data_IF_106722311736
#
_entry.id   IF_106722311736
#
_cell.length_a   1.000
_cell.length_b   1.000
_cell.length_c   1.000
_cell.angle_alpha   90.00
_cell.angle_beta   90.00
_cell.angle_gamma   90.00
#
_symmetry.space_group_name_H-M   'P 1'
#
loop_
_entity.id
_entity.type
_entity.pdbx_description
1 polymer ?
#
# COMPACT_ATOMS: atom_id res chain seq x y z
N UNK A 1 19.76 -3.55 -22.26
CA UNK A 1 18.96 -4.80 -22.40
C UNK A 1 17.94 -4.89 -22.58
N UNK A 2 17.25 -4.78 -22.97
CA UNK A 2 15.54 -4.28 -23.14
C UNK A 2 14.40 -5.38 -23.57
N UNK A 3 15.28 -6.66 -23.63
CA UNK A 3 14.45 -7.49 -24.38
C UNK A 3 14.21 -8.96 -23.23
N UNK A 4 15.21 -9.14 -22.53
CA UNK A 4 15.30 -10.44 -21.83
C UNK A 4 14.29 -10.12 -20.21
N UNK A 5 14.67 -8.62 -19.95
CA UNK A 5 14.04 -7.89 -18.90
C UNK A 5 12.43 -7.76 -18.82
N UNK A 6 12.21 -7.71 -20.04
CA UNK A 6 10.23 -7.64 -20.32
C UNK A 6 9.91 -9.11 -20.57
N UNK A 7 10.83 -10.29 -21.27
CA UNK A 7 9.99 -11.64 -21.12
C UNK A 7 10.17 -12.50 -19.37
N UNK A 8 11.00 -11.61 -18.95
CA UNK A 8 10.95 -12.21 -17.36
C UNK A 8 9.63 -11.40 -16.51
N UNK A 9 9.90 -10.24 -16.65
CA UNK A 9 8.72 -9.37 -16.08
C UNK A 9 7.05 -10.15 -16.82
N UNK A 10 6.83 -10.07 -17.63
CA UNK A 10 5.87 -11.27 -17.86
C UNK A 10 5.57 -12.75 -17.52
N UNK A 11 6.69 -13.12 -17.48
CA UNK A 11 6.82 -14.69 -16.75
C UNK A 11 6.35 -14.95 -15.25
N UNK A 12 7.12 -13.78 -15.04
CA UNK A 12 6.74 -13.63 -13.43
C UNK A 12 5.32 -13.73 -13.32
N UNK A 13 4.79 -12.66 -13.71
CA UNK A 13 3.21 -12.39 -13.72
C UNK A 13 2.35 -13.49 -13.89
N UNK A 14 2.93 -14.22 -15.15
CA UNK A 14 1.94 -15.55 -15.52
C UNK A 14 2.27 -16.59 -14.57
N UNK A 15 3.47 -16.55 -14.03
CA UNK A 15 3.78 -17.35 -12.75
C UNK A 15 2.78 -17.40 -11.96
N UNK A 16 2.79 -15.73 -11.10
CA UNK A 16 2.35 -15.31 -9.99
C UNK A 16 0.66 -15.78 -10.29
N UNK A 17 -0.04 -15.79 -11.37
CA UNK A 17 -1.43 -15.94 -11.62
C UNK A 17 -1.45 -17.27 -11.33
N UNK A 18 -0.84 -18.10 -11.74
CA UNK A 18 -0.80 -19.85 -11.80
C UNK A 18 -0.77 -19.99 -10.04
N UNK A 19 0.05 -19.46 -9.95
CA UNK A 19 0.42 -19.45 -7.87
C UNK A 19 -1.09 -19.07 -7.60
N UNK A 20 -1.53 -17.99 -7.99
CA UNK A 20 -2.63 -17.76 -6.93
C UNK A 20 -3.86 -19.18 -7.35
N UNK A 21 -4.08 -19.35 -8.46
CA UNK A 21 -5.20 -20.05 -8.65
C UNK A 21 -4.76 -21.52 -7.98
N UNK A 22 -3.60 -21.82 -7.86
CA UNK A 22 -3.36 -22.80 -6.60
C UNK A 22 -3.74 -22.95 -5.47
N UNK A 23 -3.61 -21.78 -5.14
CA UNK A 23 -3.79 -21.04 -3.77
C UNK A 23 -5.57 -21.36 -3.61
N UNK A 24 -6.24 -20.47 -4.45
CA UNK A 24 -7.81 -20.59 -4.49
C UNK A 24 -8.09 -22.70 -4.20
N UNK A 25 -7.29 -23.15 -5.27
CA UNK A 25 -7.95 -24.56 -5.12
C UNK A 25 -7.45 -25.25 -3.80
N UNK A 26 -6.39 -24.88 -3.03
CA UNK A 26 -5.95 -25.50 -1.79
C UNK A 26 -7.08 -24.57 -0.85
N UNK A 27 -7.45 -23.46 -1.00
CA UNK A 27 -8.53 -22.29 0.17
C UNK A 27 -7.16 -21.95 0.63
N UNK A 28 -6.25 -21.78 0.34
CA UNK A 28 -4.94 -20.95 1.41
C UNK A 28 -5.37 -19.35 0.87
N UNK A 29 -6.28 -19.01 1.22
CA UNK A 29 -6.87 -17.20 0.45
C UNK A 29 -6.73 -16.51 1.33
N UNK A 30 -6.24 -15.90 2.46
CA UNK A 30 -4.93 -15.21 2.58
C UNK A 30 -3.89 -14.91 1.82
N UNK A 31 -2.96 -16.17 1.43
CA UNK A 31 -1.59 -16.35 0.31
C UNK A 31 -2.24 -16.43 -1.04
N UNK A 32 -3.79 -16.24 -1.14
CA UNK A 32 -4.23 -15.71 -2.43
C UNK A 32 -4.06 -13.62 -2.76
N UNK A 33 -4.60 -13.55 -1.15
CA UNK A 33 -4.12 -11.90 -1.40
C UNK A 33 -3.33 -11.31 -1.11
N UNK A 34 -2.43 -12.17 -0.15
CA UNK A 34 -0.92 -11.73 -0.49
C UNK A 34 0.04 -12.11 -1.92
N UNK A 35 -0.41 -12.98 -2.79
CA UNK A 35 -0.16 -13.09 -3.98
C UNK A 35 -0.72 -12.13 -5.45
N UNK A 36 -1.94 -12.15 -5.11
CA UNK A 36 -2.26 -11.25 -5.85
C UNK A 36 -1.65 -9.55 -6.09
N UNK A 37 -1.46 -9.17 -4.49
CA UNK A 37 -0.70 -7.77 -4.72
C UNK A 37 0.52 -7.93 -5.03
N UNK A 38 1.46 -9.10 -4.71
CA UNK A 38 2.50 -9.13 -5.32
C UNK A 38 3.05 -9.05 -6.68
N UNK A 39 1.52 -9.58 -7.37
CA UNK A 39 1.33 -9.59 -8.99
C UNK A 39 1.16 -8.15 -9.36
N UNK A 40 0.54 -7.43 -8.95
CA UNK A 40 0.13 -6.27 -9.05
C UNK A 40 1.06 -5.31 -8.98
N UNK A 41 2.16 -5.29 -7.82
CA UNK A 41 3.43 -4.78 -7.70
C UNK A 41 4.40 -4.96 -8.61
N UNK A 42 4.58 -6.22 -9.56
CA UNK A 42 5.23 -6.00 -10.72
C UNK A 42 4.43 -5.61 -12.11
N UNK A 43 3.34 -6.07 -11.93
CA UNK A 43 2.87 -5.12 -13.09
C UNK A 43 3.00 -3.32 -12.96
N UNK A 44 2.49 -3.15 -11.88
CA UNK A 44 2.81 -1.12 -11.62
C UNK A 44 4.10 -1.11 -11.87
N UNK A 45 5.37 -1.60 -11.44
CA UNK A 45 6.60 -1.85 -11.49
C UNK A 45 7.38 -1.80 -13.31
N UNK A 46 6.10 -2.48 -13.65
CA UNK A 46 6.72 -2.79 -15.44
C UNK A 46 5.90 -1.47 -15.82
N UNK A 47 5.15 -0.73 -15.72
CA UNK A 47 4.49 0.45 -15.74
C UNK A 47 5.43 1.45 -15.59
N UNK A 48 6.03 2.23 -14.40
CA UNK A 48 6.50 3.22 -13.87
C UNK A 48 7.62 2.94 -14.84
N UNK A 49 8.40 2.12 -15.08
CA UNK A 49 9.67 2.38 -15.56
C UNK A 49 9.51 2.22 -17.35
N UNK A 50 8.64 2.19 -17.43
CA UNK A 50 8.52 2.93 -19.19
C UNK A 50 7.15 4.11 -19.49
N UNK A 51 7.11 4.68 -17.82
CA UNK A 51 6.43 6.27 -17.64
C UNK A 51 7.95 7.37 -17.18
N UNK A 52 8.63 6.45 -16.63
CA UNK A 52 10.17 7.08 -15.98
C UNK A 52 9.48 8.20 -14.56
N UNK A 53 8.97 7.17 -14.13
CA UNK A 53 7.82 7.78 -12.58
C UNK A 53 9.55 7.72 -11.68
N UNK A 54 9.51 8.15 -10.73
CA UNK A 54 10.05 7.85 -9.46
C UNK A 54 9.70 6.85 -8.59
N UNK A 55 10.36 5.83 -8.32
CA UNK A 55 9.87 4.74 -7.38
C UNK A 55 9.58 5.79 -5.91
N UNK A 56 8.46 5.02 -5.71
CA UNK A 56 7.85 5.64 -4.58
C UNK A 56 6.93 4.47 -3.85
N UNK A 57 5.68 4.92 -3.04
CA UNK A 57 4.96 3.98 -2.59
C UNK A 57 4.09 3.50 -3.88
N UNK A 58 3.64 1.97 -3.48
CA UNK A 58 2.68 1.37 -4.79
C UNK A 58 1.46 2.13 -4.57
N UNK A 59 0.62 2.95 -3.81
CA UNK A 59 -0.51 3.92 -4.04
C UNK A 59 -0.25 5.06 -4.61
N UNK A 60 1.62 5.78 -4.67
CA UNK A 60 1.44 6.79 -4.76
C UNK A 60 1.98 6.59 -6.33
N UNK A 61 2.38 5.07 -6.75
CA UNK A 61 2.62 4.78 -8.20
C UNK A 61 1.54 4.55 -9.08
N UNK A 62 0.62 4.02 -8.00
CA UNK A 62 -0.99 3.73 -8.93
C UNK A 62 -1.27 5.11 -9.72
N UNK A 63 -1.37 6.25 -8.36
CA UNK A 63 -2.06 7.59 -8.61
C UNK A 63 -1.28 8.11 -9.63
N UNK A 64 -0.16 8.14 -9.91
CA UNK A 64 1.09 8.55 -10.94
C UNK A 64 1.21 7.88 -12.54
N UNK A 65 0.51 7.35 -12.54
CA UNK A 65 0.13 5.87 -13.85
C UNK A 65 -1.40 6.44 -13.95
N UNK A 66 -1.77 6.55 -13.16
CA UNK A 66 -3.46 7.46 -13.65
C UNK A 66 -3.43 8.70 -14.06
N UNK A 67 -2.80 9.97 -13.07
CA UNK A 67 -2.39 11.10 -13.48
C UNK A 67 -2.14 11.57 -14.58
N UNK A 68 -0.84 10.05 -15.27
CA UNK A 68 -0.16 10.51 -16.20
C UNK A 68 -1.01 9.77 -17.75
N UNK A 69 -2.01 9.34 -17.42
CA UNK A 69 -2.76 8.80 -18.34
C UNK A 69 -2.14 7.33 -19.00
N UNK A 70 -1.28 6.55 -18.10
CA UNK A 70 -1.00 5.30 -17.96
C UNK A 70 -2.09 4.33 -18.02
N UNK A 71 -2.73 4.44 -17.10
CA UNK A 71 -4.58 3.63 -16.76
C UNK A 71 -5.18 4.32 -16.49
N UNK A 72 -6.59 3.55 -17.25
CA UNK A 72 -7.72 4.06 -16.98
C UNK A 72 -8.40 4.31 -15.12
N UNK A 73 -9.48 5.12 -14.64
CA UNK A 73 -10.38 4.96 -13.45
C UNK A 73 -10.31 3.71 -13.50
N UNK A 74 -11.13 3.07 -13.57
CA UNK A 74 -11.60 1.63 -13.67
C UNK A 74 -9.78 0.26 -12.69
N UNK A 75 -9.00 0.36 -13.91
CA UNK A 75 -7.74 -0.24 -13.81
C UNK A 75 -7.30 0.64 -11.84
N UNK A 76 -7.50 1.70 -12.19
CA UNK A 76 -6.81 2.46 -10.64
C UNK A 76 -7.77 2.06 -9.36
N UNK A 77 -8.87 2.09 -9.59
CA UNK A 77 -10.07 1.61 -8.33
C UNK A 77 -9.54 0.19 -8.57
N UNK A 78 -9.21 -0.96 -9.21
CA UNK A 78 -9.14 -2.24 -9.14
C UNK A 78 -7.65 -2.36 -8.30
N UNK A 79 -6.98 -1.73 -9.09
CA UNK A 79 -5.48 -1.33 -8.50
C UNK A 79 -4.98 -1.38 -7.02
N UNK A 80 -6.37 -0.07 -6.42
CA UNK A 80 -6.18 -0.16 -4.80
C UNK A 80 -7.02 -1.16 -4.10
N UNK A 81 -7.94 -1.82 -4.57
CA UNK A 81 -8.82 -2.83 -4.29
C UNK A 81 -7.89 -3.87 -3.82
N UNK A 82 -7.14 -4.30 -4.88
CA UNK A 82 -5.85 -5.49 -4.89
C UNK A 82 -4.81 -5.30 -3.51
N UNK A 83 -4.84 -4.20 -4.06
CA UNK A 83 -3.39 -3.55 -2.78
C UNK A 83 -3.95 -3.63 -1.21
N UNK A 84 -5.38 -2.76 -1.38
CA UNK A 84 -5.97 -3.26 -0.06
C UNK A 84 -6.54 -4.35 0.92
N UNK A 85 -6.70 -5.18 -0.05
CA UNK A 85 -7.25 -6.65 0.21
C UNK A 85 -5.81 -7.37 0.59
N UNK A 86 -4.50 -7.39 -0.26
CA UNK A 86 -3.29 -7.33 0.25
C UNK A 86 -3.01 -6.78 1.29
N UNK A 87 -2.80 -6.09 1.34
CA UNK A 87 -2.62 -5.36 2.96
C UNK A 87 -3.24 -6.02 3.98
N UNK A 88 -4.90 -6.05 4.10
CA UNK A 88 -5.61 -6.80 4.85
C UNK A 88 -5.11 -8.25 5.26
N UNK A 89 -4.71 -8.79 4.23
CA UNK A 89 -4.24 -10.59 4.29
C UNK A 89 -2.98 -10.49 5.13
N UNK A 90 -1.70 -9.55 4.69
CA UNK A 90 -0.59 -9.48 5.08
C UNK A 90 -0.65 -8.71 6.63
N UNK A 91 -1.19 -7.65 7.28
CA UNK A 91 -1.53 -7.22 8.31
C UNK A 91 -2.71 -7.32 9.61
N UNK A 92 -3.94 -7.55 9.11
CA UNK A 92 -4.59 -8.34 9.60
C UNK A 92 -5.13 -9.63 10.00
N UNK A 93 -4.24 -10.32 8.98
CA UNK A 93 -4.52 -11.79 9.24
C UNK A 93 -5.76 -12.33 8.44
N UNK A 94 -6.05 -11.59 7.22
CA UNK A 94 -7.61 -12.35 6.80
C UNK A 94 -7.64 -13.51 5.83
N UNK A 95 -7.85 -14.04 6.24
CA UNK A 95 -8.28 -15.52 5.71
C UNK A 95 -9.51 -15.57 4.65
N UNK A 96 -9.84 -14.27 4.59
CA UNK A 96 -11.89 -14.60 3.62
C UNK A 96 -11.96 -14.70 2.38
N UNK A 97 -12.56 -15.73 2.42
CA UNK A 97 -12.88 -16.48 0.83
C UNK A 97 -13.30 -15.43 0.04
N UNK A 98 -14.06 -14.37 0.44
CA UNK A 98 -14.72 -13.40 -0.82
C UNK A 98 -13.74 -12.32 -0.90
N UNK A 99 -13.12 -11.75 0.24
CA UNK A 99 -12.15 -10.82 -0.39
C UNK A 99 -10.99 -11.72 -1.56
N UNK A 100 -10.28 -12.79 -0.97
CA UNK A 100 -9.62 -13.76 -1.77
C UNK A 100 -9.93 -13.88 -3.34
N UNK A 101 -11.68 -14.40 -2.97
CA UNK A 101 -12.04 -14.53 -4.45
C UNK A 101 -11.99 -13.50 -5.57
N UNK A 102 -12.48 -11.92 -5.09
CA UNK A 102 -12.49 -10.59 -5.09
C UNK A 102 -10.89 -10.24 -5.98
N UNK A 103 -10.15 -10.40 -5.02
CA UNK A 103 -8.63 -9.97 -5.29
C UNK A 103 -7.69 -10.77 -6.68
N UNK A 104 -8.37 -11.85 -6.77
CA UNK A 104 -8.43 -13.25 -7.59
C UNK A 104 -9.27 -12.26 -9.03
N UNK A 105 -10.26 -12.40 -8.89
CA UNK A 105 -10.94 -12.08 -9.99
C UNK A 105 -10.27 -10.45 -10.58
N UNK A 106 -10.09 -9.65 -9.93
CA UNK A 106 -9.69 -8.62 -10.45
C UNK A 106 -8.53 -8.26 -10.87
N UNK A 107 -7.32 -9.06 -10.25
CA UNK A 107 -5.94 -9.35 -10.66
C UNK A 107 -6.11 -10.22 -12.45
N UNK A 108 -7.19 -11.46 -12.41
CA UNK A 108 -7.05 -12.15 -13.70
C UNK A 108 -7.44 -10.99 -14.57
N UNK A 109 -8.87 -10.01 -14.49
CA UNK A 109 -9.25 -9.20 -15.51
C UNK A 109 -7.91 -8.23 -15.88
N UNK A 110 -7.18 -7.77 -14.86
CA UNK A 110 -6.54 -6.59 -15.02
C UNK A 110 -4.70 -6.79 -15.68
N UNK A 111 -4.42 -8.25 -15.53
CA UNK A 111 -3.63 -8.95 -16.44
C UNK A 111 -4.05 -9.16 -17.85
N UNK A 112 -5.32 -9.25 -18.05
CA UNK A 112 -5.44 -9.58 -18.93
C UNK A 112 -5.83 -7.88 -19.57
N UNK A 113 -6.00 -7.48 -19.33
CA UNK A 113 -5.69 -5.70 -19.57
C UNK A 113 -4.61 -5.00 -19.96
N UNK A 114 -3.53 -5.28 -18.93
CA UNK A 114 -2.09 -5.55 -19.19
C UNK A 114 -1.50 -6.44 -19.86
N UNK A 115 -1.89 -7.37 -20.58
CA UNK A 115 -1.44 -8.51 -21.60
C UNK A 115 -1.47 -7.56 -22.57
N UNK A 116 -2.74 -6.87 -23.23
CA UNK A 116 -3.00 -6.44 -24.23
C UNK A 116 -2.45 -5.07 -24.58
N UNK A 117 -1.89 -3.91 -23.58
CA UNK A 117 -1.49 -3.35 -23.11
C UNK A 117 -0.28 -3.01 -23.21
N UNK A 118 0.87 -4.45 -22.72
CA UNK A 118 2.07 -4.68 -22.43
C UNK A 118 2.47 -5.52 -24.22
N UNK A 119 1.73 -6.25 -24.77
CA UNK A 119 1.97 -7.26 -25.97
C UNK A 119 1.90 -6.30 -26.75
N UNK A 120 0.81 -5.15 -26.88
CA UNK A 120 0.20 -4.38 -28.21
C UNK A 120 1.50 -3.12 -28.19
N UNK A 121 2.58 -3.05 -29.28
CA UNK A 121 3.19 -2.19 -29.67
C UNK A 121 2.87 -1.22 -29.83
N UNK A 122 1.25 -0.43 -29.56
CA UNK A 122 0.83 1.11 -30.52
C UNK A 122 0.17 1.56 -29.27
N UNK A 123 0.55 2.55 -29.33
CA UNK A 123 -0.56 4.01 -29.64
C UNK A 123 -1.48 4.54 -28.06
N UNK A 124 -1.29 4.72 -27.15
CA UNK A 124 -2.18 5.10 -26.04
C UNK A 124 -1.39 6.25 -25.61
N UNK A 125 -0.32 6.90 -26.88
CA UNK A 125 0.24 8.17 -26.73
C UNK A 125 -0.51 9.42 -27.66
N UNK A 126 -1.39 9.34 -28.06
CA UNK A 126 -2.19 10.05 -28.50
C UNK A 126 -2.33 11.52 -27.33
N UNK A 127 -1.33 12.32 -27.28
CA UNK A 127 -1.59 13.84 -26.52
C UNK A 127 -2.76 14.47 -27.37
N UNK A 128 -4.14 15.28 -26.25
CA UNK A 128 -4.66 16.07 -27.29
C UNK A 128 -4.16 17.36 -27.10
N UNK A 129 -3.44 17.93 -28.44
CA UNK A 129 -2.51 18.63 -28.84
C UNK A 129 -3.93 20.38 -29.09
N UNK A 130 -3.51 20.79 -27.85
CA UNK A 130 -4.56 22.04 -27.19
C UNK A 130 -4.30 23.24 -28.53
N UNK A 131 -5.13 23.59 -29.48
CA UNK A 131 -5.67 24.97 -30.10
C UNK A 131 -4.59 25.07 -31.24
N UNK A 132 -4.55 24.99 -32.29
CA UNK A 132 -4.56 26.37 -33.15
C UNK A 132 -5.59 26.46 -33.81
N UNK A 133 -6.16 28.20 -33.85
CA UNK A 133 -7.13 28.36 -34.50
C UNK A 133 -6.67 28.88 -36.13
N UNK A 134 -7.30 28.28 -37.17
CA UNK A 134 -6.94 29.07 -38.34
C UNK A 134 -8.30 29.25 -39.55
N UNK A 135 -8.84 30.59 -39.06
CA UNK A 135 -10.15 30.88 -40.23
C UNK A 135 -9.40 31.10 -41.94
N UNK A 136 -10.33 30.64 -42.59
CA UNK A 136 -10.00 30.82 -43.65
C UNK A 136 -11.40 30.65 -44.92
N UNK A 137 -11.34 31.46 -45.27
CA UNK A 137 -12.47 31.35 -46.75
C UNK A 137 -12.42 30.66 -48.08
N UNK A 138 -13.50 30.32 -49.07
CA UNK A 138 -13.53 30.85 -50.13
C UNK A 138 -13.20 28.88 -50.68
N UNK A 139 -13.81 28.81 -51.73
CA UNK A 139 -15.16 29.44 -52.29
C UNK A 139 -15.07 28.08 -53.84
N UNK A 140 -16.05 28.10 -54.41
CA UNK A 140 -16.59 27.50 -55.66
C UNK A 140 -15.64 26.90 -57.10
N UNK A 141 -16.23 25.66 -57.63
CA UNK A 141 -16.36 25.50 -58.87
C UNK A 141 -17.00 23.65 -58.40
N UNK A 142 -17.72 23.09 -59.30
CA UNK A 142 -19.08 23.51 -60.49
C UNK A 142 -18.68 22.19 -61.71
N UNK A 143 -18.92 21.18 -61.73
CA UNK A 143 -18.88 20.05 -62.52
C UNK A 143 -19.97 18.72 -62.35
N UNK A 144 -20.56 18.14 -63.00
CA UNK A 144 -21.29 18.36 -63.99
C UNK A 144 -21.64 17.54 -65.23
N UNK A 145 -22.08 16.58 -64.95
CA UNK A 145 -23.03 15.58 -65.92
C UNK A 145 -24.31 14.87 -65.84
N UNK A 146 -25.24 14.31 -66.66
CA UNK A 146 -26.40 13.57 -66.55
C UNK A 146 -26.39 12.40 -66.46
N UNK A 147 -27.84 11.62 -66.73
CA UNK A 147 -29.02 11.09 -67.34
C UNK A 147 -30.30 10.66 -66.54
N UNK A 148 -31.28 10.17 -67.58
CA UNK A 148 -32.52 10.64 -67.06
C UNK A 148 -33.42 9.56 -67.26
N UNK A 149 -33.55 7.86 -66.94
CA UNK A 149 -34.68 7.06 -67.94
C UNK A 149 -35.00 6.21 -66.39
N UNK A 150 -36.23 5.88 -66.22
CA UNK A 150 -38.05 5.82 -66.58
C UNK A 150 -38.82 4.97 -66.74
N UNK A 151 -39.87 4.92 -66.51
CA UNK A 151 -41.17 3.95 -66.22
C UNK A 151 -40.60 3.45 -64.78
N UNK A 152 -41.98 2.79 -64.13
CA UNK A 152 -43.43 2.92 -64.18
C UNK A 152 -44.04 2.18 -62.49
N UNK A 153 -45.17 2.02 -62.55
CA UNK A 153 -46.72 2.46 -62.58
C UNK A 153 -47.68 3.09 -61.31
N UNK A 154 -48.61 3.20 -61.71
CA UNK A 154 -49.42 3.95 -60.04
C UNK A 154 -50.33 2.97 -59.39
N UNK A 155 -50.93 3.23 -58.42
CA UNK A 155 -52.04 2.63 -57.43
C UNK A 155 -52.45 3.90 -56.68
N UNK A 156 -53.46 3.51 -55.95
CA UNK A 156 -54.22 3.72 -55.11
C UNK A 156 -53.78 5.31 -54.19
N UNK A 157 -54.71 6.30 -53.66
CA UNK A 157 -56.09 6.57 -54.12
C UNK A 157 -56.38 5.88 -52.39
N UNK A 158 -56.90 6.78 -51.05
CA UNK A 158 -57.45 7.53 -50.12
C UNK A 158 -56.72 6.37 -48.83
N UNK A 159 -56.30 6.47 -47.99
CA UNK A 159 -56.57 6.45 -46.34
C UNK A 159 -56.04 6.83 -45.29
N UNK A 160 -56.54 7.66 -44.35
CA UNK A 160 -56.42 7.81 -42.46
C UNK A 160 -56.51 6.62 -42.14
N UNK A 161 -56.06 6.63 -40.75
CA UNK A 161 -55.31 6.98 -40.27
C UNK A 161 -53.82 7.23 -38.95
N UNK A 162 -53.92 7.53 -37.55
CA UNK A 162 -53.49 7.05 -36.41
C UNK A 162 -52.16 6.17 -36.39
N UNK A 163 -51.56 6.67 -35.65
CA UNK A 163 -50.88 6.32 -34.27
C UNK A 163 -49.98 5.44 -33.91
N UNK A 164 -48.70 5.20 -33.63
CA UNK A 164 -47.91 4.45 -33.14
C UNK A 164 -46.89 5.14 -31.94
N UNK A 165 -46.60 4.90 -31.05
CA UNK A 165 -46.08 5.71 -29.73
C UNK A 165 -44.11 5.78 -30.26
N UNK A 166 -43.57 7.63 -30.19
CA UNK A 166 -42.22 7.41 -30.18
C UNK A 166 -42.03 7.66 -28.69
N UNK A 167 -41.23 5.78 -28.34
CA UNK A 167 -40.38 6.05 -27.41
C UNK A 167 -39.17 6.91 -27.07
N UNK A 168 -39.21 7.58 -26.19
CA UNK A 168 -38.69 8.81 -25.86
C UNK A 168 -37.15 8.16 -25.49
N UNK A 169 -36.12 8.20 -26.11
CA UNK A 169 -34.73 7.88 -25.77
C UNK A 169 -34.09 9.59 -24.84
N UNK A 170 -33.80 8.79 -23.29
CA UNK A 170 -33.26 10.25 -23.15
C UNK A 170 -31.69 10.84 -22.88
N UNK A 171 -31.39 11.81 -23.61
CA UNK A 171 -29.84 11.93 -24.02
C UNK A 171 -29.01 12.37 -22.39
N UNK A 172 -27.75 11.88 -22.46
CA UNK A 172 -27.28 12.12 -20.98
C UNK A 172 -27.33 13.43 -21.14
N UNK A 173 -28.04 14.45 -19.82
CA UNK A 173 -27.37 15.36 -19.24
C UNK A 173 -26.39 15.91 -18.92
N UNK A 174 -25.73 16.68 -19.46
CA UNK A 174 -24.26 17.31 -19.06
C UNK A 174 -24.18 17.88 -17.68
N UNK A 175 -24.25 16.96 -16.82
CA UNK A 175 -24.04 17.85 -15.14
C UNK A 175 -22.73 18.79 -15.51
N UNK A 176 -23.18 20.12 -14.88
CA UNK A 176 -22.44 20.55 -14.71
C UNK A 176 -20.82 20.68 -13.88
N UNK A 177 -19.68 20.65 -14.41
CA UNK A 177 -18.66 20.97 -13.07
C UNK A 177 -18.92 21.66 -12.85
N UNK A 178 -18.64 20.82 -11.01
CA UNK A 178 -18.16 22.37 -9.61
C UNK A 178 -16.84 22.31 -10.05
N UNK A 179 -16.72 23.75 -10.42
CA UNK A 179 -15.34 23.97 -10.19
C UNK A 179 -14.70 24.34 -8.90
N UNK A 180 -14.10 23.19 -8.19
CA UNK A 180 -13.02 23.69 -7.02
C UNK A 180 -12.83 25.36 -6.82
N UNK A 181 -12.86 25.63 -6.09
CA UNK A 181 -12.12 27.40 -6.16
C UNK A 181 -11.44 27.15 -5.84
N UNK A 182 -10.10 28.55 -6.89
CA UNK A 182 -8.64 28.40 -5.87
C UNK A 182 -8.35 28.42 -5.01
N UNK A 183 -9.05 29.44 -4.18
CA UNK A 183 -8.85 29.44 -2.58
C UNK A 183 -9.13 28.41 -1.78
N UNK A 184 -9.50 26.67 -2.21
CA UNK A 184 -8.83 25.99 -1.65
C UNK A 184 -7.27 25.35 -1.40
N UNK A 185 -6.52 25.54 -2.72
CA UNK A 185 -5.52 25.61 -3.04
C UNK A 185 -4.63 27.12 -1.80
N UNK A 186 -4.89 27.81 -1.58
CA UNK A 186 -4.51 29.27 -1.52
C UNK A 186 -4.74 28.84 0.45
N UNK A 187 -5.53 28.09 1.16
CA UNK A 187 -6.11 27.63 2.29
C UNK A 187 -5.64 26.67 2.75
N UNK A 188 -5.04 25.46 1.75
CA UNK A 188 -3.94 24.33 1.78
C UNK A 188 -2.15 24.97 2.38
N UNK A 189 -2.14 26.20 1.24
CA UNK A 189 -0.74 26.46 1.98
C UNK A 189 -0.66 27.65 2.98
N UNK A 190 -1.97 28.44 3.34
CA UNK A 190 -2.27 29.18 4.52
C UNK A 190 -2.11 28.37 5.68
N UNK A 191 -3.05 27.23 6.28
CA UNK A 191 -3.08 26.65 7.43
C UNK A 191 -1.51 26.13 7.72
N UNK A 192 -0.91 25.17 7.32
CA UNK A 192 0.39 25.33 7.74
C UNK A 192 1.42 26.37 8.07
N UNK A 193 1.43 26.88 7.23
CA UNK A 193 1.91 28.61 7.52
C UNK A 193 1.60 29.44 8.71
N UNK A 194 0.29 29.12 9.17
CA UNK A 194 -0.28 29.92 10.71
C UNK A 194 0.00 28.65 11.66
N UNK A 195 -0.02 27.54 11.30
CA UNK A 195 0.33 26.59 12.46
C UNK A 195 1.36 26.58 13.25
N UNK A 196 2.76 27.16 11.89
CA UNK A 196 4.38 27.58 12.47
C UNK A 196 4.19 28.73 13.02
N UNK A 197 3.52 29.84 12.55
CA UNK A 197 3.53 30.96 13.34
C UNK A 197 2.95 31.03 14.41
N UNK A 198 1.63 30.10 14.55
CA UNK A 198 1.38 29.71 15.95
C UNK A 198 2.53 28.88 17.11
N UNK A 199 3.12 28.28 16.76
CA UNK A 199 4.27 27.15 17.27
C UNK A 199 5.35 28.27 17.90
N UNK A 200 5.85 29.27 16.95
CA UNK A 200 7.00 30.02 17.26
C UNK A 200 6.29 31.10 18.10
N UNK A 201 5.16 31.53 18.09
CA UNK A 201 5.06 32.45 19.34
C UNK A 201 4.43 31.59 20.65
N UNK A 202 4.07 30.00 20.57
CA UNK A 202 4.43 29.31 22.16
C UNK A 202 5.39 29.03 22.24
N UNK A 203 6.00 28.68 21.46
CA UNK A 203 7.82 28.68 22.00
C UNK A 203 8.55 29.82 23.04
N UNK A 204 8.04 31.25 21.99
CA UNK A 204 8.40 32.15 22.57
C UNK A 204 8.05 32.86 24.22
N UNK A 205 6.62 32.16 24.33
CA UNK A 205 5.90 32.49 25.31
C UNK A 205 6.28 31.66 26.85
N UNK A 206 6.54 30.26 26.12
CA UNK A 206 6.89 29.18 27.01
C UNK A 206 8.10 28.79 27.51
N UNK A 207 9.25 29.80 26.84
CA UNK A 207 10.78 29.53 27.79
C UNK A 207 11.18 31.43 28.24
N UNK A 208 11.15 30.96 29.67
CA UNK A 208 11.84 31.64 30.92
C UNK A 208 13.27 31.43 30.98
N UNK A 209 14.27 31.73 30.27
CA UNK A 209 15.57 31.51 30.72
C UNK A 209 15.61 31.73 32.49
N UNK A 210 16.57 31.02 33.21
CA UNK A 210 16.52 31.37 34.90
C UNK A 210 17.49 30.18 35.17
N UNK A 211 18.81 30.71 35.47
CA UNK A 211 20.13 30.24 35.77
C UNK A 211 19.99 28.89 36.76
N UNK A 212 21.55 27.83 36.58
CA UNK A 212 21.67 26.71 37.57
C UNK A 212 21.68 27.53 38.85
N UNK A 213 21.74 26.53 39.79
CA UNK A 213 23.35 25.66 40.54
C UNK A 213 22.98 24.40 41.10
N UNK A 214 23.81 24.29 41.80
CA UNK A 214 24.65 22.74 42.13
C UNK A 214 23.98 22.38 43.30
N UNK A 215 23.58 20.71 43.65
CA UNK A 215 23.81 19.96 44.74
C UNK A 215 23.96 18.71 44.74
N UNK A 216 24.79 18.21 44.34
CA UNK A 216 25.04 16.78 45.15
C UNK A 216 24.96 16.27 46.90
N UNK A 217 24.08 15.33 46.98
CA UNK A 217 24.40 14.64 48.34
C UNK A 217 23.63 13.16 48.27
N UNK A 218 24.25 12.07 48.57
CA UNK A 218 23.86 11.49 49.21
C UNK A 218 22.91 11.01 50.27
N UNK A 219 21.72 10.79 50.74
CA UNK A 219 21.08 9.83 52.69
C UNK A 219 20.36 8.43 51.58
N UNK A 220 20.57 7.57 52.21
CA UNK A 220 19.56 6.55 52.59
C UNK A 220 19.82 6.19 54.28
N UNK A 221 18.72 5.70 54.91
CA UNK A 221 18.88 4.73 55.89
C UNK A 221 17.66 3.81 55.91
N UNK A 222 17.84 2.91 56.59
CA UNK A 222 16.80 1.47 56.95
C UNK A 222 15.81 1.26 57.80
N UNK A 223 15.15 1.11 58.14
CA UNK A 223 14.42 0.34 59.46
C UNK A 223 12.68 -0.09 59.22
N UNK A 224 12.33 -1.21 59.59
CA UNK A 224 12.22 -2.48 59.87
C UNK A 224 10.89 -2.85 61.54
N UNK A 225 10.81 -4.17 61.37
CA UNK A 225 10.21 -4.50 62.49
C UNK A 225 8.61 -4.09 62.30
N UNK A 226 7.99 -5.12 62.10
CA UNK A 226 7.18 -6.99 62.40
C UNK A 226 6.59 -7.32 63.94
N UNK A 227 5.48 -7.86 64.85
CA UNK A 227 5.05 -8.94 64.09
C UNK A 227 3.57 -9.23 64.66
N UNK A 228 2.73 -10.18 64.89
CA UNK A 228 3.01 -11.59 63.26
C UNK A 228 1.61 -12.75 63.86
N UNK A 229 1.39 -13.62 62.91
CA UNK A 229 -0.35 -14.23 63.15
C UNK A 229 -1.40 -14.27 63.87
N UNK A 230 -2.67 -15.15 63.51
CA UNK A 230 -2.54 -16.07 62.64
C UNK A 230 -3.90 -16.27 61.66
N UNK A 231 -4.16 -17.32 60.96
CA UNK A 231 -5.37 -17.74 59.63
C UNK A 231 -6.18 -18.45 60.05
N UNK A 232 -7.12 -18.86 59.83
CA UNK A 232 -8.32 -20.36 59.66
C UNK A 232 -7.88 -20.73 57.91
N UNK A 233 -7.62 -22.10 57.97
CA UNK A 233 -7.72 -22.95 56.63
C UNK A 233 -8.93 -23.73 56.01
N UNK A 234 -9.08 -23.74 54.97
CA UNK A 234 -9.86 -25.16 54.36
C UNK A 234 -10.03 -24.54 52.91
N UNK A 235 -10.22 -25.54 51.45
CA UNK A 235 -9.57 -26.34 50.48
C UNK A 235 -9.75 -26.59 49.53
N UNK A 236 -9.06 -26.96 48.59
CA UNK A 236 -8.71 -26.86 47.33
C UNK A 236 -9.10 -27.40 46.02
N UNK A 237 -9.48 -26.88 45.02
CA UNK A 237 -9.55 -27.66 43.44
C UNK A 237 -9.43 -27.17 42.44
N UNK A 238 -9.27 -27.46 41.20
CA UNK A 238 -7.79 -28.77 41.15
C UNK A 238 -6.95 -27.72 39.84
N UNK A 239 -5.89 -28.70 39.17
CA UNK A 239 -5.06 -28.18 38.81
C UNK A 239 -5.20 -27.63 37.56
N UNK A 240 -4.25 -26.28 36.92
CA UNK A 240 -4.13 -26.26 35.23
C UNK A 240 -2.96 -25.79 35.06
N UNK A 241 -2.49 -26.94 34.07
CA UNK A 241 -1.27 -27.19 33.53
C UNK A 241 -0.76 -25.85 33.39
N UNK A 242 0.76 -25.21 33.48
CA UNK A 242 1.43 -23.89 32.69
C UNK A 242 0.87 -23.78 31.54
N UNK A 243 0.24 -22.90 30.94
CA UNK A 243 0.05 -22.37 29.73
C UNK A 243 1.70 -22.30 29.20
N UNK A 244 2.16 -23.03 28.20
CA UNK A 244 3.14 -22.39 27.75
C UNK A 244 3.20 -21.39 26.46
N UNK A 245 3.83 -19.91 27.31
CA UNK A 245 3.63 -18.79 26.15
C UNK A 245 4.58 -19.46 24.87
N UNK A 246 4.02 -19.11 23.68
CA UNK A 246 4.82 -19.12 22.40
C UNK A 246 5.87 -18.10 22.13
N UNK A 247 6.90 -18.62 22.07
CA UNK A 247 8.23 -18.02 22.35
C UNK A 247 8.66 -16.84 21.74
N UNK A 248 8.69 -15.70 22.63
CA UNK A 248 8.97 -14.44 22.13
C UNK A 248 9.22 -14.10 21.06
N UNK A 249 9.09 -13.39 20.17
CA UNK A 249 9.88 -13.47 18.53
C UNK A 249 11.03 -12.40 18.91
N UNK A 250 12.51 -12.44 19.38
CA UNK A 250 13.44 -11.22 19.92
C UNK A 250 13.68 -11.13 18.20
N UNK A 251 13.79 -9.10 17.73
CA UNK A 251 13.89 -9.24 16.85
C UNK A 251 15.80 -8.32 17.64
N UNK A 252 16.76 -8.38 16.36
CA UNK A 252 17.93 -7.98 16.61
C UNK A 252 18.39 -6.92 15.17
N UNK A 253 19.02 -5.95 15.79
CA UNK A 253 19.65 -5.31 14.98
C UNK A 253 20.69 -6.11 13.84
N UNK A 254 20.60 -5.81 12.47
CA UNK A 254 21.80 -6.65 11.65
C UNK A 254 22.63 -5.43 10.66
N UNK A 255 23.46 -5.56 10.86
CA UNK A 255 24.95 -5.10 9.57
C UNK A 255 26.04 -4.22 10.61
N UNK A 256 25.75 -3.34 10.78
CA UNK A 256 26.72 -2.46 11.20
C UNK A 256 26.39 -1.90 12.05
N UNK A 257 25.20 -0.53 12.32
CA UNK A 257 24.37 0.07 13.27
C UNK A 257 22.92 0.55 12.32
N UNK A 258 21.73 1.11 12.87
CA UNK A 258 21.04 1.66 12.36
C UNK A 258 20.82 3.15 13.28
N UNK A 259 20.02 3.82 12.59
CA UNK A 259 19.05 4.88 13.25
C UNK A 259 17.93 4.74 13.30
N UNK A 260 17.55 4.72 14.72
CA UNK A 260 15.84 5.16 15.24
C UNK A 260 15.50 6.50 15.33
N UNK A 261 14.38 7.17 14.73
CA UNK A 261 14.11 7.74 14.62
C UNK A 261 12.77 8.09 14.93
N UNK A 262 12.12 9.64 15.04
CA UNK A 262 11.07 10.24 15.35
C UNK A 262 9.33 10.02 14.37
N UNK A 263 10.22 9.83 13.03
CA UNK A 263 9.01 9.55 12.01
C UNK A 263 9.88 8.38 11.06
N UNK A 264 8.87 7.81 9.92
CA UNK A 264 9.46 7.13 9.09
C UNK A 264 9.83 7.39 7.86
N UNK A 265 11.07 8.22 7.78
CA UNK A 265 11.65 9.18 6.91
C UNK A 265 12.98 9.51 7.19
N UNK A 266 13.80 9.50 5.93
CA UNK A 266 15.59 9.44 6.15
C UNK A 266 15.74 10.71 6.53
N UNK A 267 15.06 12.26 6.68
CA UNK A 267 15.05 13.87 7.33
C UNK A 267 14.49 13.58 8.44
N UNK A 268 13.59 12.74 8.84
CA UNK A 268 13.35 12.59 10.19
C UNK A 268 14.64 12.89 11.45
N UNK A 269 13.97 13.28 12.89
CA UNK A 269 15.04 13.47 14.00
C UNK A 269 15.55 12.08 14.13
N UNK A 270 17.08 11.63 14.16
CA UNK A 270 17.30 10.69 14.72
C UNK A 270 16.83 10.32 16.52
N UNK A 271 16.59 9.75 17.31
CA UNK A 271 16.62 9.22 18.73
C UNK A 271 18.08 8.86 19.21
N UNK A 272 18.43 7.76 18.86
CA UNK A 272 19.45 6.65 18.97
C UNK A 272 20.18 6.39 17.76
N UNK A 273 21.54 5.90 18.10
CA UNK A 273 22.00 4.54 16.73
C UNK A 273 21.81 3.30 17.72
N UNK A 274 21.57 1.88 17.27
CA UNK A 274 21.81 0.88 17.83
C UNK A 274 22.78 0.29 16.76
N UNK A 275 23.73 -0.79 17.28
CA UNK A 275 24.32 -1.62 16.77
C UNK A 275 24.21 -2.63 16.30
N UNK A 276 24.62 -3.26 15.26
CA UNK A 276 24.72 -4.98 15.43
C UNK A 276 24.29 -5.91 16.82
N UNK A 277 23.74 -6.75 16.69
CA UNK A 277 22.95 -7.33 17.66
C UNK A 277 22.57 -6.99 19.16
N UNK A 278 22.35 -5.27 19.13
CA UNK A 278 20.99 -5.15 19.91
C UNK A 278 19.96 -5.38 19.78
N UNK A 279 19.25 -5.86 20.70
CA UNK A 279 17.55 -6.62 20.83
C UNK A 279 17.15 -5.62 21.12
N UNK A 280 15.86 -5.44 20.25
CA UNK A 280 14.46 -4.23 20.34
C UNK A 280 12.94 -4.53 20.39
N UNK A 281 12.25 -4.35 21.43
CA UNK A 281 10.83 -4.57 20.91
C UNK A 281 10.55 -4.00 20.07
N UNK A 282 10.05 -4.72 19.02
CA UNK A 282 8.97 -4.57 17.73
C UNK A 282 7.86 -4.89 18.22
N UNK A 283 7.30 -3.69 17.53
CA UNK A 283 5.70 -3.10 17.59
C UNK A 283 4.91 -3.75 16.73
N UNK A 284 5.32 -3.40 15.72
CA UNK A 284 4.53 -3.57 13.85
C UNK A 284 5.62 -3.19 12.91
N UNK A 285 5.14 -3.78 11.59
CA UNK A 285 5.64 -2.82 10.68
C UNK A 285 4.61 -1.41 9.90
N UNK A 286 5.56 -0.50 9.43
CA UNK A 286 5.01 0.63 9.34
C UNK A 286 4.90 0.52 7.75
N UNK A 287 6.05 -0.09 7.04
CA UNK A 287 6.22 0.19 5.76
C UNK A 287 7.12 -1.30 4.72
N UNK A 288 7.51 -1.36 3.82
CA UNK A 288 8.62 -2.42 3.26
C UNK A 288 9.51 -1.69 3.89
N UNK A 289 10.00 -0.28 4.13
CA UNK A 289 11.20 0.21 4.71
C UNK A 289 11.15 0.33 6.12
N UNK A 290 10.47 0.52 6.66
CA UNK A 290 10.16 0.76 8.03
C UNK A 290 9.57 0.37 8.92
N UNK A 291 10.04 0.06 9.97
CA UNK A 291 9.18 -0.87 11.14
C UNK A 291 9.49 -0.17 12.71
N UNK A 292 7.98 0.27 13.38
CA UNK A 292 7.90 0.40 14.83
C UNK A 292 8.35 -0.31 15.85
N UNK A 293 9.62 0.00 16.59
CA UNK A 293 9.76 -0.72 17.43
C UNK A 293 9.38 0.69 18.94
N UNK A 294 9.72 -0.14 20.37
CA UNK A 294 9.37 0.31 21.27
C UNK A 294 10.90 0.89 21.85
N UNK A 295 11.00 2.24 21.88
CA UNK A 295 12.52 3.09 22.50
C UNK A 295 11.93 3.32 23.63
N UNK A 296 11.93 3.30 24.93
CA UNK A 296 12.24 4.55 26.43
C UNK A 296 10.55 4.23 26.53
N UNK A 297 9.70 3.80 25.97
CA UNK A 297 8.35 3.96 26.14
C UNK A 297 7.87 4.63 25.03
N UNK A 298 8.34 4.77 23.98
CA UNK A 298 7.82 5.63 22.57
C UNK A 298 8.04 4.63 21.50
N UNK A 299 6.99 4.74 20.62
CA UNK A 299 7.04 3.90 19.21
C UNK A 299 7.95 5.21 18.22
N UNK A 300 9.05 4.43 17.89
CA UNK A 300 10.09 4.79 17.33
C UNK A 300 10.24 4.08 16.11
N UNK A 301 10.77 4.62 14.46
CA UNK A 301 10.86 4.29 13.69
C UNK A 301 12.23 4.00 12.87
N UNK A 302 12.53 2.70 13.00
CA UNK A 302 13.82 2.11 12.56
C UNK A 302 13.79 1.22 10.99
N UNK A 303 14.70 0.81 10.05
CA UNK A 303 14.58 0.67 8.91
C UNK A 303 14.75 -0.70 9.16
N UNK A 304 13.53 -1.23 8.06
CA UNK A 304 13.67 -2.59 7.97
C UNK A 304 14.31 -3.93 7.66
N UNK A 305 15.19 -3.74 6.52
CA UNK A 305 16.19 -3.81 5.82
C UNK A 305 18.00 -4.47 7.04
N UNK A 306 17.60 -3.59 8.27
CA UNK A 306 18.28 -3.87 8.91
C UNK A 306 17.60 -4.84 10.62
N UNK A 307 16.44 -5.11 10.45
CA UNK A 307 15.79 -6.11 11.33
C UNK A 307 15.63 -7.43 11.42
N UNK A 308 16.40 -8.20 12.15
CA UNK A 308 16.19 -9.47 12.09
C UNK A 308 15.29 -10.04 13.05
N UNK A 309 14.22 -11.62 12.47
CA UNK A 309 13.91 -12.07 13.53
C UNK A 309 14.33 -13.32 14.10
N UNK A 310 15.14 -13.20 15.54
CA UNK A 310 15.62 -14.18 15.77
C UNK A 310 14.67 -14.98 16.71
N UNK A 311 14.74 -16.06 15.85
CA UNK A 311 13.07 -16.88 17.02
C UNK A 311 14.38 -17.65 17.88
N UNK A 312 13.85 -17.91 19.06
CA UNK A 312 14.60 -18.51 20.33
C UNK A 312 14.92 -20.11 20.18
N UNK A 313 16.11 -19.99 19.74
CA UNK A 313 16.76 -21.98 19.30
C UNK A 313 16.47 -22.36 20.64
N UNK A 314 15.85 -22.98 20.99
CA UNK A 314 16.02 -24.03 22.50
C UNK A 314 17.04 -24.93 22.48
N UNK A 315 17.60 -24.11 23.38
CA UNK A 315 19.09 -25.25 23.97
C UNK A 315 19.02 -26.16 24.01
N UNK A 316 19.09 -27.35 23.64
CA UNK A 316 19.35 -28.60 23.61
C UNK A 316 20.41 -29.02 24.61
N UNK A 317 19.97 -29.45 25.73
CA UNK A 317 21.16 -29.75 26.87
C UNK A 317 22.44 -30.58 26.72
N UNK A 318 23.33 -30.41 27.50
CA UNK A 318 24.89 -30.87 27.33
C UNK A 318 24.87 -32.41 27.88
N UNK A 319 24.78 -33.13 27.07
CA UNK A 319 25.14 -34.19 27.48
C UNK A 319 26.87 -34.24 27.68
N UNK A 320 26.63 -34.01 29.02
CA UNK A 320 28.52 -34.44 29.99
C UNK A 320 28.63 -35.83 30.24
N UNK A 321 29.24 -36.58 29.58
CA UNK A 321 29.70 -37.94 30.14
C UNK A 321 31.48 -37.58 30.12
N UNK A 322 31.89 -37.09 31.57
CA UNK A 322 32.51 -38.06 32.08
C UNK A 322 33.28 -39.08 32.62
N UNK A 323 34.28 -39.76 32.22
CA UNK A 323 34.46 -41.27 32.66
C UNK A 323 34.88 -42.65 32.37
N UNK A 324 36.07 -42.60 31.57
CA UNK A 324 37.31 -44.03 31.75
C UNK A 324 36.47 -45.14 31.07
N UNK A 325 36.76 -45.78 30.27
CA UNK A 325 36.83 -47.30 30.23
C UNK A 325 38.23 -47.63 29.20
N UNK A 326 38.60 -48.46 29.86
CA UNK A 326 39.85 -49.36 29.24
C UNK A 326 39.46 -50.59 28.31
N UNK A 327 39.97 -50.76 27.13
CA UNK A 327 40.83 -52.20 27.32
C UNK A 327 41.35 -52.08 25.18
N UNK A 328 42.46 -52.98 25.57
CA UNK A 328 42.98 -54.01 24.16
C UNK A 328 43.92 -52.89 23.18
#
# INVERSE_FOLDING_TARGET
>A
MSNVERTTSWQQIQLGVKDAERLIVRKEYNLVMVKARQVLEYMVRCMAERACLVEGDLSDTIDQLYEGRWINKATKDNYHTIRILGNKAVHEGDDTAYDANQAYQLLTQEVYVFANEFSGGRSSARAPQTGRTASSRQTSQRQGSSSRSGARSPQSGNRRPAQSGGQRQGGPRKKKRRRVSPVSYIWRLLIPVLIVVLLIVVIRTMVPSGDKDKGNLTTAPTVTTAATEPAPTLPPEPETVPETEPPVAVYRIKGSSVNVRTEPSTDSRIIVQLTNGTEVDYVKRYSNDWDVINYDGQEAYVSSRFLEKVEPVAETEVPATSGSGQNN
#
